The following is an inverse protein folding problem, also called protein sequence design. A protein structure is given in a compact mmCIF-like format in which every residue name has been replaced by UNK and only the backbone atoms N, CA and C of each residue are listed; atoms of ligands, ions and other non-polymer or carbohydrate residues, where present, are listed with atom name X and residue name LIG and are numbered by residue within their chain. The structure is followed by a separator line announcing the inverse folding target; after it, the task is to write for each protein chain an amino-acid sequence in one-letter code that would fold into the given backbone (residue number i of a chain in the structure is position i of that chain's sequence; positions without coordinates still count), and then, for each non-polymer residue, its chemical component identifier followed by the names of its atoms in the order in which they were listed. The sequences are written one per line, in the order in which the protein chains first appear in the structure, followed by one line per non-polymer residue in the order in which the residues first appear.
data_IF_067975334031
#
_entry.id   IF_067975334031
#
_cell.length_a   1.000
_cell.length_b   1.000
_cell.length_c   1.000
_cell.angle_alpha   90.00
_cell.angle_beta   90.00
_cell.angle_gamma   90.00
#
_symmetry.space_group_name_H-M   'P 1'
#
loop_
_entity.id
_entity.type
_entity.pdbx_description
1 polymer ?
#
# COMPACT_ATOMS: atom_id res chain seq x y z
N UNK A 1 -6.55 -7.54 -10.47
CA UNK A 1 -5.94 -6.82 -9.29
C UNK A 1 -6.10 -4.75 -9.32
N UNK A 2 -6.37 -4.23 -8.15
CA UNK A 2 -6.42 -2.71 -7.97
C UNK A 2 -5.00 -2.54 -6.99
N UNK A 3 -4.26 -1.10 -7.21
CA UNK A 3 -3.63 -0.88 -6.45
C UNK A 3 -4.01 0.81 -6.21
N UNK A 4 -3.46 1.13 -5.31
CA UNK A 4 -3.40 2.29 -4.64
C UNK A 4 -1.58 3.05 -4.94
N UNK A 5 -1.52 3.79 -5.62
CA UNK A 5 0.10 3.84 -5.96
C UNK A 5 0.10 5.42 -5.32
N UNK A 6 1.06 5.70 -5.31
CA UNK A 6 1.84 7.15 -4.70
C UNK A 6 2.89 7.30 -4.57
N UNK A 7 3.53 8.73 -4.75
CA UNK A 7 4.84 9.18 -4.70
C UNK A 7 4.95 10.42 -3.48
N UNK A 8 6.31 10.74 -3.15
CA UNK A 8 5.96 11.99 -2.43
C UNK A 8 7.61 12.22 -3.13
N UNK A 9 7.42 13.40 -3.81
CA UNK A 9 8.70 13.96 -4.29
C UNK A 9 9.47 15.43 -3.56
N UNK A 10 10.74 15.21 -2.77
CA UNK A 10 11.29 16.18 -1.95
C UNK A 10 12.28 16.33 -1.25
N UNK A 11 13.66 17.25 -1.82
CA UNK A 11 14.63 16.71 -1.49
C UNK A 11 14.91 16.66 -0.16
N UNK A 12 13.98 16.90 1.00
CA UNK A 12 13.78 16.10 2.30
C UNK A 12 13.08 15.11 3.00
N UNK A 13 12.71 14.28 2.14
CA UNK A 13 12.50 12.72 2.65
C UNK A 13 13.64 12.12 2.59
N UNK A 14 13.04 11.67 3.02
CA UNK A 14 14.11 9.88 3.57
C UNK A 14 13.12 8.65 3.81
N UNK A 15 13.69 7.49 3.99
CA UNK A 15 13.30 6.13 4.15
C UNK A 15 11.88 6.34 5.42
N UNK A 16 12.60 6.76 6.48
CA UNK A 16 11.74 7.05 7.76
C UNK A 16 10.49 7.46 7.64
N UNK A 17 10.46 8.31 6.83
CA UNK A 17 9.29 8.93 6.12
C UNK A 17 8.70 8.08 5.52
N UNK A 18 8.44 7.40 4.48
CA UNK A 18 8.34 6.56 4.06
C UNK A 18 7.54 5.37 4.84
N UNK A 19 7.92 4.84 5.86
CA UNK A 19 7.66 3.89 6.60
C UNK A 19 6.96 4.64 8.07
N UNK A 20 6.76 5.42 7.92
CA UNK A 20 6.19 6.77 8.51
C UNK A 20 4.62 6.62 8.06
N UNK A 21 4.66 7.18 6.57
CA UNK A 21 3.35 7.78 5.79
C UNK A 21 2.45 6.01 5.83
N UNK A 22 3.47 4.90 5.64
CA UNK A 22 2.90 3.62 5.21
C UNK A 22 2.31 2.84 6.70
N UNK A 23 2.64 3.35 7.72
CA UNK A 23 1.85 3.06 9.24
C UNK A 23 0.59 4.13 9.18
N UNK A 24 0.94 5.43 9.05
CA UNK A 24 -0.58 5.87 9.32
C UNK A 24 -1.75 5.55 8.04
N UNK A 25 -1.46 5.15 6.36
CA UNK A 25 -2.14 4.47 5.51
C UNK A 25 -2.48 3.36 6.22
N UNK A 26 -2.15 2.16 6.89
CA UNK A 26 -2.45 1.13 7.33
C UNK A 26 -3.16 1.50 8.56
N UNK A 27 -3.09 2.30 9.65
CA UNK A 27 -3.75 2.68 10.75
C UNK A 27 -5.03 3.32 10.25
N UNK A 28 -5.38 4.53 8.98
CA UNK A 28 -6.40 4.83 8.70
C UNK A 28 -8.05 3.74 7.89
N UNK A 29 -6.81 2.64 7.49
CA UNK A 29 -7.66 1.70 7.16
C UNK A 29 -8.01 0.88 7.96
N UNK A 30 -7.75 0.55 9.20
CA UNK A 30 -8.13 -0.24 10.42
C UNK A 30 -7.07 -1.31 10.82
N UNK A 31 -5.86 -1.07 10.57
CA UNK A 31 -4.83 -1.77 10.73
C UNK A 31 -3.93 -1.64 12.01
N UNK A 32 -4.07 -1.80 13.33
CA UNK A 32 -3.33 -1.28 14.42
C UNK A 32 -1.69 -1.61 14.37
N UNK A 33 -1.42 -3.08 13.73
CA UNK A 33 -0.22 -3.63 13.70
C UNK A 33 0.77 -3.68 12.01
N UNK A 34 1.88 -3.11 12.03
CA UNK A 34 2.54 -3.17 10.60
C UNK A 34 3.73 -3.77 10.98
N UNK A 35 4.73 -4.88 9.90
CA UNK A 35 5.56 -5.19 10.22
C UNK A 35 6.21 -4.99 8.61
N UNK A 36 7.73 -4.40 8.49
CA UNK A 36 8.20 -4.01 6.96
C UNK A 36 9.50 -5.10 7.40
N UNK A 37 9.65 -5.49 6.04
CA UNK A 37 10.81 -6.21 5.60
C UNK A 37 11.71 -5.77 4.44
N UNK A 38 12.89 -5.64 4.63
CA UNK A 38 13.60 -5.55 2.99
C UNK A 38 13.28 -6.18 2.14
N UNK A 39 13.14 -5.70 1.35
CA UNK A 39 12.77 -6.57 -0.35
C UNK A 39 13.75 -5.48 -1.16
N UNK A 40 13.15 -6.44 -2.54
CA UNK A 40 14.32 -6.02 -3.70
C UNK A 40 13.27 -5.87 -4.73
N UNK A 41 13.22 -4.79 -5.48
CA UNK A 41 12.89 -4.08 -6.96
C UNK A 41 13.55 -3.48 -7.13
N UNK A 42 13.64 -3.96 -8.87
CA UNK A 42 14.79 -3.17 -9.77
C UNK A 42 14.86 -1.64 -10.15
N UNK A 43 13.85 -0.86 -9.62
CA UNK A 43 13.91 0.24 -9.64
C UNK A 43 13.85 1.28 -8.67
N UNK A 44 13.95 0.62 -7.07
CA UNK A 44 13.80 1.31 -6.29
C UNK A 44 15.02 0.75 -5.03
N UNK A 45 15.71 1.56 -4.48
CA UNK A 45 16.87 1.36 -3.40
C UNK A 45 16.95 2.28 -2.11
N UNK A 46 16.58 2.29 -0.99
CA UNK A 46 15.88 1.24 -0.54
C UNK A 46 14.76 0.82 -0.56
N UNK A 47 14.46 -1.04 -0.53
CA UNK A 47 12.96 -1.36 -0.98
C UNK A 47 12.67 -2.06 0.42
N UNK A 48 11.33 -2.17 0.37
CA UNK A 48 10.37 -2.74 1.82
C UNK A 48 9.29 -3.27 1.41
N UNK A 49 8.66 -4.36 1.88
CA UNK A 49 7.27 -5.16 1.56
C UNK A 49 6.88 -4.89 3.57
N UNK A 50 5.84 -4.55 3.15
CA UNK A 50 4.72 -4.18 4.62
C UNK A 50 3.28 -5.30 4.53
N UNK A 51 3.41 -5.93 6.01
CA UNK A 51 2.65 -6.58 6.35
C UNK A 51 1.60 -5.86 7.42
N UNK A 52 0.29 -6.77 7.36
CA UNK A 52 -0.72 -5.94 8.21
C UNK A 52 -1.19 -7.51 8.98
N UNK A 53 -1.59 -7.21 10.22
CA UNK A 53 -1.53 -8.32 10.50
C UNK A 53 -3.85 -8.43 10.66
N UNK A 54 -3.65 -9.72 10.57
CA UNK A 54 -5.66 -10.09 9.73
C UNK A 54 -5.74 -10.64 11.09
N UNK A 55 -6.98 -10.11 12.02
CA UNK A 55 -7.38 -11.46 13.29
C UNK A 55 -8.34 -12.25 12.84
N UNK A 56 -8.96 -11.77 11.86
CA UNK A 56 -9.71 -12.98 11.78
C UNK A 56 -9.14 -14.57 10.85
N UNK A 57 -8.08 -14.17 10.03
CA UNK A 57 -7.52 -15.27 9.97
C UNK A 57 -5.90 -15.68 10.90
N UNK A 58 -5.94 -14.50 11.69
CA UNK A 58 -4.65 -14.88 12.84
C UNK A 58 -3.16 -14.85 11.62
N UNK A 59 -3.10 -14.39 10.87
CA UNK A 59 -2.13 -13.98 10.14
C UNK A 59 -1.81 -12.95 9.66
N UNK A 60 -0.33 -13.10 9.33
CA UNK A 60 0.33 -11.99 8.90
C UNK A 60 0.15 -11.71 7.12
N UNK A 61 -0.27 -10.38 6.64
CA UNK A 61 -1.14 -10.54 4.86
C UNK A 61 -0.26 -9.35 4.83
N UNK A 62 0.89 -9.61 3.75
CA UNK A 62 1.56 -8.57 2.87
C UNK A 62 0.72 -7.78 1.83
N UNK A 63 0.74 -6.49 2.51
CA UNK A 63 -0.63 -5.00 1.46
C UNK A 63 0.38 -4.19 0.99
N UNK A 64 1.67 -4.14 1.09
CA UNK A 64 2.09 -3.18 1.13
C UNK A 64 3.60 -3.40 0.03
N UNK A 65 3.64 -2.59 -1.09
CA UNK A 65 5.49 -2.58 -2.00
C UNK A 65 5.39 -1.47 -1.72
N UNK A 66 7.07 -1.21 -1.29
CA UNK A 66 6.96 0.73 -1.11
C UNK A 66 9.03 0.82 -1.63
N UNK A 67 9.32 1.60 -1.96
CA UNK A 67 10.79 2.10 -1.70
C UNK A 67 11.25 3.60 -2.11
N UNK A 68 12.20 3.86 -2.32
CA UNK A 68 13.09 5.27 -2.75
C UNK A 68 13.25 4.69 -4.13
N UNK A 69 12.71 5.73 -5.06
CA UNK A 69 13.15 5.02 -6.83
C UNK A 69 14.64 5.24 -6.88
N UNK A 70 15.68 4.58 -7.12
CA UNK A 70 16.89 4.99 -8.25
C UNK A 70 17.06 6.30 -8.48
N UNK A 71 18.28 6.61 -8.76
CA UNK A 71 18.29 7.51 -9.68
C UNK A 71 18.25 7.44 -11.02
N UNK A 72 18.40 6.59 -11.46
CA UNK A 72 18.55 5.90 -12.80
C UNK A 72 16.62 6.14 -13.41
N UNK A 73 16.02 6.09 -12.26
CA UNK A 73 14.53 6.47 -12.45
C UNK A 73 14.16 7.78 -12.35
N UNK A 74 14.80 8.50 -11.31
CA UNK A 74 14.34 9.76 -11.41
C UNK A 74 15.50 10.82 -11.87
N UNK A 75 16.28 10.84 -12.15
CA UNK A 75 17.05 12.23 -13.29
C UNK A 75 16.70 12.26 -14.37
N UNK A 76 16.39 10.96 -15.10
CA UNK A 76 15.75 11.08 -16.70
C UNK A 76 14.43 11.63 -16.62
N UNK A 77 13.88 11.65 -15.79
CA UNK A 77 12.29 12.24 -15.39
C UNK A 77 12.41 13.82 -15.23
N UNK A 78 13.46 13.95 -13.94
CA UNK A 78 13.37 15.05 -13.15
C UNK A 78 14.31 16.55 -13.64
N UNK A 79 15.27 15.91 -14.22
CA UNK A 79 16.49 16.54 -14.48
C UNK A 79 17.33 16.24 -13.49
N UNK A 80 17.38 15.65 -12.15
CA UNK A 80 18.34 16.06 -11.24
C UNK A 80 17.56 14.59 -9.83
N UNK A 81 18.59 13.94 -9.53
CA UNK A 81 18.32 13.00 -8.58
C UNK A 81 17.89 13.46 -7.38
N UNK A 82 16.45 13.84 -7.32
CA UNK A 82 15.78 14.14 -6.13
C UNK A 82 15.06 13.12 -5.60
N UNK A 83 15.28 12.68 -4.05
CA UNK A 83 15.02 11.63 -3.35
C UNK A 83 13.11 11.58 -3.36
N UNK A 84 12.49 10.48 -4.05
CA UNK A 84 11.12 10.49 -4.40
C UNK A 84 10.64 8.75 -3.55
N UNK A 85 9.82 9.22 -3.02
CA UNK A 85 9.10 8.13 -1.77
C UNK A 85 8.40 7.57 -2.72
N UNK A 86 7.79 6.21 -2.75
CA UNK A 86 6.88 5.14 -4.04
C UNK A 86 6.34 4.17 -2.73
N UNK A 87 4.97 3.81 -3.42
CA UNK A 87 4.24 3.03 -3.03
C UNK A 87 3.08 2.16 -4.07
N UNK A 88 3.05 0.92 -3.63
CA UNK A 88 1.95 0.49 -4.36
C UNK A 88 1.29 -0.35 -3.46
N UNK A 89 0.55 -0.16 -2.31
CA UNK A 89 -0.69 -1.22 -1.40
C UNK A 89 -1.60 -1.89 -2.46
N UNK A 90 -1.86 -3.20 -1.91
CA UNK A 90 -2.53 -4.29 -2.75
C UNK A 90 -4.27 -3.66 -1.68
N UNK A 91 -4.42 -2.65 -2.63
CA UNK A 91 -5.95 -1.84 -2.39
C UNK A 91 -6.89 -3.22 -1.97
N UNK A 92 -7.24 -4.25 -2.71
CA UNK A 92 -8.39 -4.74 -2.85
C UNK A 92 -8.24 -5.61 -1.80
N UNK A 93 -7.16 -6.32 -0.86
CA UNK A 93 -6.98 -7.50 0.29
C UNK A 93 -7.28 -6.29 1.46
N UNK A 94 -7.11 -4.80 1.46
CA UNK A 94 -7.50 -3.63 2.18
C UNK A 94 -8.69 -3.84 2.64
N UNK A 95 -9.50 -3.42 1.24
CA UNK A 95 -11.29 -3.76 0.76
C UNK A 95 -12.16 -4.96 1.56
N UNK A 96 -11.24 -6.20 1.38
CA UNK A 96 -12.00 -7.34 1.69
C UNK A 96 -11.75 -7.26 2.85
N UNK A 97 -11.27 -6.56 4.04
CA UNK A 97 -11.63 -6.43 6.03
C UNK A 97 -12.55 -5.24 5.71
N UNK A 98 -12.37 -3.95 5.13
CA UNK A 98 -13.34 -2.81 5.69
C UNK A 98 -15.23 -3.37 5.38
N UNK A 99 -15.07 -4.45 4.30
CA UNK A 99 -16.39 -4.58 3.68
C UNK A 99 -16.92 -6.18 3.82
N UNK A 100 -15.95 -6.59 4.86
CA UNK A 100 -16.16 -7.99 5.34
C UNK A 100 -16.45 -8.97 3.93
N UNK A 101 -15.51 -9.03 3.13
CA UNK A 101 -15.82 -9.81 1.87
C UNK A 101 -14.92 -10.48 2.35
N UNK A 102 -14.76 -12.15 2.17
CA UNK A 102 -14.38 -13.35 2.14
C UNK A 102 -13.74 -13.94 1.14
N UNK A 103 -13.85 -13.52 -0.03
CA UNK A 103 -13.52 -13.83 -1.33
C UNK A 103 -13.07 -12.75 -2.53
N UNK A 104 -11.98 -12.49 -2.89
CA UNK A 104 -11.61 -11.14 -3.82
C UNK A 104 -11.84 -11.52 -4.86
N UNK A 105 -12.63 -12.65 -5.33
CA UNK A 105 -13.10 -12.49 -6.65
C UNK A 105 -14.60 -12.16 -6.77
N UNK A 106 -15.16 -11.85 -5.95
CA UNK A 106 -16.34 -11.27 -5.08
C UNK A 106 -16.60 -9.82 -5.26
N UNK A 107 -15.39 -9.03 -5.52
CA UNK A 107 -15.25 -7.64 -5.63
C UNK A 107 -15.09 -7.68 -7.06
N UNK A 108 -14.90 -8.77 -8.10
CA UNK A 108 -15.28 -8.70 -9.60
C UNK A 108 -15.84 -8.99 -9.84
N UNK A 109 -17.13 -9.90 -9.42
CA UNK A 109 -18.44 -10.19 -10.08
C UNK A 109 -19.45 -9.62 -10.49
N UNK A 110 -19.41 -8.68 -10.03
CA UNK A 110 -20.38 -7.26 -10.23
C UNK A 110 -21.61 -7.35 -10.03
N UNK A 111 -21.95 -8.21 -8.91
CA UNK A 111 -23.21 -9.16 -8.35
C UNK A 111 -23.92 -7.13 -7.49
N UNK A 112 -24.95 -7.39 -8.45
CA UNK A 112 -25.84 -6.38 -8.03
C UNK A 112 -26.49 -6.26 -6.58
N UNK A 113 -27.05 -7.46 -5.89
CA UNK A 113 -27.34 -7.14 -4.57
C UNK A 113 -26.42 -7.19 -4.20
N UNK A 114 -24.74 -7.65 -4.12
CA UNK A 114 -23.62 -7.14 -3.39
C UNK A 114 -23.81 -5.51 -3.42
N UNK A 115 -23.14 -4.63 -4.63
CA UNK A 115 -23.63 -3.53 -5.11
C UNK A 115 -23.93 -2.43 -4.24
N UNK A 116 -25.88 -3.49 -4.10
CA UNK A 116 -26.30 -2.08 -3.65
C UNK A 116 -26.63 -2.51 -2.14
N UNK A 117 -25.93 -3.20 -1.06
CA UNK A 117 -25.76 -3.83 0.18
C UNK A 117 -24.68 -3.34 0.81
N UNK A 118 -24.07 -2.94 -0.22
CA UNK A 118 -22.48 -2.32 0.39
C UNK A 118 -22.73 -1.04 0.97
N UNK A 119 -22.14 -0.94 2.20
CA UNK A 119 -22.07 0.64 2.76
C UNK A 119 -21.37 0.91 2.48
N UNK A 120 -21.68 2.65 2.46
CA UNK A 120 -20.34 3.48 2.15
C UNK A 120 -19.78 3.67 3.64
N UNK A 121 -18.64 3.80 3.63
CA UNK A 121 -17.25 4.31 4.68
C UNK A 121 -18.15 4.68 5.76
N UNK A 122 -18.32 4.62 6.67
CA UNK A 122 -18.66 5.76 8.08
C UNK A 122 -17.30 6.58 7.99
N UNK A 123 -17.90 8.04 7.91
CA UNK A 123 -16.99 8.80 7.99
C UNK A 123 -16.59 9.28 9.29
#
# INVERSE_FOLDING_TARGET
LNQTEGIVVDPNVNFRHLLGYLKQFAKKMGFDEVKFHPAYFPYTEPSVEGEVWNEDKEEWVEVFAAGIFRPEVTKPLLGEPVPVLAWGPGFDRMLMKLFDIKDLRDLYKNDLNQLREIKYLPR
#
